data_IF_368435321610
#
_entry.id   IF_368435321610
#
_cell.length_a   1.000
_cell.length_b   1.000
_cell.length_c   1.000
_cell.angle_alpha   90.00
_cell.angle_beta   90.00
_cell.angle_gamma   90.00
#
_symmetry.space_group_name_H-M   'P 1'
#
loop_
_entity.id
_entity.type
_entity.pdbx_description
1 polymer ?
#
# COMPACT_ATOMS: atom_id res chain seq x y z
N UNK A 1 -9.81 -6.95 8.35
CA UNK A 1 -8.31 -7.83 7.94
C UNK A 1 -8.16 -7.26 6.62
N UNK A 2 -6.66 -6.63 6.83
CA UNK A 2 -5.72 -5.73 5.66
C UNK A 2 -5.93 -6.79 4.30
N UNK A 3 -6.33 -8.52 4.28
CA UNK A 3 -6.30 -8.88 2.96
C UNK A 3 -7.05 -8.32 1.44
N UNK A 4 -7.84 -7.45 1.88
CA UNK A 4 -8.65 -7.14 0.66
C UNK A 4 -8.13 -5.61 0.43
N UNK A 5 -7.48 -4.96 1.21
CA UNK A 5 -6.23 -4.00 0.32
C UNK A 5 -5.49 -3.82 -1.10
N UNK A 6 -5.20 -5.19 -1.31
CA UNK A 6 -4.51 -5.11 -2.39
C UNK A 6 -5.40 -5.43 -3.10
N UNK A 7 -6.51 -5.38 -3.41
CA UNK A 7 -7.76 -5.11 -4.60
C UNK A 7 -7.95 -4.12 -4.53
N UNK A 8 -8.20 -3.34 -3.90
CA UNK A 8 -8.19 -1.74 -3.65
C UNK A 8 -7.18 -0.81 -4.11
N UNK A 9 -6.01 -1.47 -3.57
CA UNK A 9 -4.97 -1.40 -4.43
C UNK A 9 -4.73 -0.60 -6.04
N UNK A 10 -5.24 -2.05 -6.36
CA UNK A 10 -5.07 -2.35 -7.93
C UNK A 10 -5.85 -1.47 -8.71
N UNK A 11 -7.40 -1.59 -8.05
CA UNK A 11 -8.40 -0.89 -8.39
C UNK A 11 -7.59 1.14 -8.72
N UNK A 12 -6.89 1.01 -7.32
CA UNK A 12 -6.50 2.78 -7.59
C UNK A 12 -5.19 3.05 -8.59
N UNK A 13 -4.54 1.96 -8.73
CA UNK A 13 -3.97 2.22 -9.94
C UNK A 13 -4.16 2.16 -10.96
N UNK A 14 -5.38 1.21 -11.82
CA UNK A 14 -6.02 1.54 -12.43
C UNK A 14 -6.79 2.48 -12.84
N UNK A 15 -7.23 3.14 -11.56
CA UNK A 15 -7.50 4.33 -12.00
C UNK A 15 -6.80 5.60 -12.50
N UNK A 16 -5.52 5.62 -11.77
CA UNK A 16 -4.65 6.47 -11.32
C UNK A 16 -3.96 6.21 -12.63
N UNK A 17 -3.69 4.91 -13.36
CA UNK A 17 -2.62 4.76 -14.35
C UNK A 17 -3.61 3.91 -15.46
N UNK A 18 -4.80 3.93 -16.22
CA UNK A 18 -5.85 3.45 -17.08
C UNK A 18 -4.65 2.23 -17.95
N UNK A 19 -3.44 2.50 -18.45
CA UNK A 19 -3.17 2.08 -19.23
C UNK A 19 -2.17 0.81 -18.33
N UNK A 20 -2.20 0.98 -17.14
CA UNK A 20 -1.54 -0.09 -16.78
C UNK A 20 -1.83 -1.17 -16.85
N UNK A 21 -1.22 -2.55 -17.58
CA UNK A 21 -1.58 -3.85 -17.44
C UNK A 21 -0.46 -4.66 -17.22
N UNK A 22 0.78 -4.15 -15.87
CA UNK A 22 1.48 -4.95 -15.08
C UNK A 22 1.76 -4.41 -14.42
N UNK A 23 1.85 -4.95 -13.10
CA UNK A 23 1.93 -4.02 -11.79
C UNK A 23 2.46 -5.08 -10.91
N UNK A 24 3.44 -4.37 -10.20
CA UNK A 24 4.44 -5.34 -9.13
C UNK A 24 3.72 -5.14 -8.28
N UNK A 25 4.20 -5.85 -7.32
CA UNK A 25 3.84 -6.40 -6.27
C UNK A 25 4.80 -6.64 -5.20
N UNK A 26 5.47 -5.55 -4.34
CA UNK A 26 6.66 -5.92 -3.80
C UNK A 26 6.12 -6.65 -2.46
N UNK A 27 6.71 -7.77 -1.48
CA UNK A 27 6.39 -8.33 -0.59
C UNK A 27 8.03 -8.57 0.39
N UNK A 28 7.07 -8.83 1.25
CA UNK A 28 8.48 -9.88 2.18
C UNK A 28 8.67 -10.63 2.49
N UNK A 29 9.04 -12.00 2.05
CA UNK A 29 8.32 -13.19 2.09
C UNK A 29 8.21 -14.13 3.42
N UNK A 30 8.63 -13.39 4.48
CA UNK A 30 8.58 -14.12 5.80
C UNK A 30 7.86 -13.14 6.50
N UNK A 31 7.46 -11.89 5.72
CA UNK A 31 6.51 -11.60 6.83
C UNK A 31 4.95 -12.18 7.66
N UNK A 32 4.83 -13.01 6.70
CA UNK A 32 4.11 -14.06 7.36
C UNK A 32 4.28 -16.10 7.25
N UNK A 33 3.62 -16.62 7.45
CA UNK A 33 3.24 -17.78 7.29
C UNK A 33 3.05 -18.15 5.99
N UNK A 34 4.25 -19.40 5.37
CA UNK A 34 3.98 -19.57 4.30
C UNK A 34 1.97 -20.23 3.07
N UNK A 35 1.80 -20.70 4.17
CA UNK A 35 0.01 -21.21 3.51
C UNK A 35 -1.17 -19.50 3.50
N UNK A 36 -0.16 -18.69 4.31
CA UNK A 36 -0.98 -17.51 4.67
C UNK A 36 -0.54 -16.64 3.32
N UNK A 37 0.43 -16.10 3.27
CA UNK A 37 1.04 -15.66 1.80
C UNK A 37 0.10 -16.49 0.69
N UNK A 38 0.47 -17.35 0.35
CA UNK A 38 -0.38 -18.08 -1.25
C UNK A 38 -1.60 -18.19 -0.90
N UNK A 39 -2.04 -17.92 -0.08
CA UNK A 39 -3.48 -17.72 0.45
C UNK A 39 -4.15 -16.25 -0.12
N UNK A 40 -3.48 -15.20 -0.01
CA UNK A 40 -2.93 -13.79 -0.74
C UNK A 40 -2.89 -13.38 -1.67
N UNK A 41 -1.91 -14.18 -1.84
CA UNK A 41 -1.43 -14.21 -3.60
C UNK A 41 -1.86 -14.26 -4.36
N UNK A 42 -2.92 -15.17 -3.97
CA UNK A 42 -3.90 -15.75 -4.96
C UNK A 42 -5.41 -15.08 -4.83
N UNK A 43 -5.78 -14.66 -4.02
CA UNK A 43 -6.59 -13.38 -3.97
C UNK A 43 -6.36 -12.20 -4.54
N UNK A 44 -5.12 -11.96 -4.47
CA UNK A 44 -4.40 -10.82 -5.15
C UNK A 44 -4.29 -11.13 -6.30
N UNK A 45 -4.26 -11.83 -7.06
CA UNK A 45 -4.31 -12.44 -8.26
C UNK A 45 -5.13 -12.57 -9.24
N UNK A 46 -6.03 -12.78 -8.20
CA UNK A 46 -8.23 -13.27 -9.06
C UNK A 46 -8.43 -11.79 -8.83
N UNK A 47 -8.27 -10.62 -8.08
CA UNK A 47 -8.09 -9.25 -8.40
C UNK A 47 -7.84 -8.60 -9.55
N UNK A 48 -6.29 -8.94 -9.74
CA UNK A 48 -5.57 -8.12 -10.69
C UNK A 48 -6.41 -8.75 -12.41
N UNK A 49 -6.43 -9.78 -11.66
CA UNK A 49 -7.30 -10.34 -13.51
C UNK A 49 -8.68 -9.64 -13.99
N UNK A 50 -9.08 -9.75 -12.31
CA UNK A 50 -10.72 -9.00 -12.66
C UNK A 50 -10.46 -7.47 -13.37
N UNK A 51 -8.98 -6.87 -13.01
CA UNK A 51 -8.99 -5.49 -13.98
C UNK A 51 -7.93 -5.59 -14.87
N UNK A 52 -7.95 -7.29 -15.35
CA UNK A 52 -7.57 -7.21 -17.11
C UNK A 52 -5.71 -6.54 -16.43
N UNK A 53 -4.84 -7.01 -15.34
CA UNK A 53 -3.86 -6.73 -14.89
C UNK A 53 -3.02 -8.19 -14.56
N UNK A 54 -1.75 -7.98 -15.12
CA UNK A 54 -1.11 -9.04 -14.65
C UNK A 54 -0.13 -8.58 -13.15
N UNK A 55 -0.22 -9.43 -12.51
CA UNK A 55 0.37 -8.96 -11.17
C UNK A 55 2.05 -9.84 -11.04
N UNK A 56 2.74 -9.01 -11.49
CA UNK A 56 4.48 -9.58 -10.84
C UNK A 56 4.58 -9.39 -9.59
N UNK A 57 5.06 -10.64 -8.94
CA UNK A 57 5.57 -10.62 -7.28
C UNK A 57 7.10 -10.33 -7.62
N UNK A 58 7.43 -9.71 -6.43
CA UNK A 58 8.96 -9.61 -5.98
C UNK A 58 9.16 -9.45 -4.79
N UNK A 59 10.32 -9.86 -4.56
CA UNK A 59 10.71 -10.35 -2.86
C UNK A 59 11.95 -9.52 -2.71
N UNK A 60 11.06 -8.56 -1.50
CA UNK A 60 12.82 -8.21 -0.48
C UNK A 60 13.39 -8.60 0.78
N UNK A 61 13.76 -9.12 1.17
CA UNK A 61 14.16 -9.99 2.60
C UNK A 61 14.46 -8.75 3.48
N UNK A 62 15.62 -7.86 2.88
CA UNK A 62 16.22 -6.80 3.65
C UNK A 62 15.80 -5.39 2.59
N UNK A 63 17.01 -4.44 3.29
CA UNK A 63 17.01 -3.03 2.37
C UNK A 63 18.06 -3.04 1.40
N UNK A 64 19.23 -4.05 1.50
CA UNK A 64 20.20 -4.22 0.29
C UNK A 64 19.54 -4.74 -1.07
N UNK A 65 18.14 -5.77 -0.74
CA UNK A 65 17.75 -6.23 -1.57
C UNK A 65 17.00 -5.06 -2.67
N UNK A 66 16.60 -3.75 -2.15
CA UNK A 66 15.21 -3.01 -2.91
C UNK A 66 16.34 -2.58 -4.59
N UNK A 67 17.40 -2.12 -4.55
CA UNK A 67 18.06 -1.27 -5.92
C UNK A 67 17.80 -2.35 -6.71
N UNK A 68 18.20 -3.65 -6.30
CA UNK A 68 18.35 -5.39 -7.08
C UNK A 68 16.57 -5.32 -7.59
N UNK A 69 15.61 -5.60 -6.64
CA UNK A 69 14.27 -5.87 -6.99
C UNK A 69 13.90 -4.60 -7.73
N UNK A 70 14.20 -3.13 -7.71
CA UNK A 70 13.75 -2.20 -8.31
C UNK A 70 14.42 -2.18 -9.84
N UNK A 71 15.27 -2.53 -10.03
CA UNK A 71 16.26 -3.08 -11.29
C UNK A 71 14.81 -4.14 -11.87
N UNK A 72 14.94 -5.07 -11.18
CA UNK A 72 14.35 -6.16 -11.99
C UNK A 72 12.92 -5.60 -12.02
N UNK A 73 11.97 -4.99 -11.36
CA UNK A 73 10.92 -4.57 -11.83
C UNK A 73 10.68 -3.85 -13.43
N UNK A 74 12.00 -3.19 -13.12
CA UNK A 74 12.19 -1.86 -14.70
C UNK A 74 12.10 -2.97 -15.51
N UNK A 75 13.34 -4.48 -15.66
CA UNK A 75 13.17 -5.24 -16.59
C UNK A 75 12.10 -5.96 -17.40
N UNK A 76 11.31 -6.05 -16.16
CA UNK A 76 10.06 -6.77 -16.53
C UNK A 76 8.85 -5.85 -17.32
N UNK A 77 9.12 -4.85 -17.16
CA UNK A 77 8.36 -3.42 -17.75
C UNK A 77 6.92 -3.46 -16.65
N UNK A 78 7.24 -3.51 -15.15
CA UNK A 78 6.08 -2.94 -14.36
C UNK A 78 5.85 -1.60 -14.82
N UNK A 79 4.33 -1.35 -14.82
CA UNK A 79 3.74 0.18 -14.97
C UNK A 79 3.25 0.60 -13.80
N UNK A 80 3.41 -0.29 -12.82
CA UNK A 80 2.83 0.54 -11.60
C UNK A 80 3.57 -0.65 -10.28
N UNK A 81 3.75 -0.15 -9.27
CA UNK A 81 3.69 -0.69 -8.01
C UNK A 81 2.97 -0.83 -7.02
N UNK A 82 2.48 -1.52 -6.18
CA UNK A 82 2.05 -1.70 -4.82
C UNK A 82 2.95 -2.04 -3.68
N UNK A 83 2.90 -2.02 -2.59
CA UNK A 83 3.64 -2.40 -1.34
C UNK A 83 3.00 -3.16 -0.73
N UNK A 84 3.37 -4.11 -0.29
CA UNK A 84 2.54 -4.78 0.72
C UNK A 84 3.15 -4.36 2.34
N UNK A 85 2.43 -4.18 3.04
CA UNK A 85 2.75 -3.62 4.01
C UNK A 85 3.28 -4.33 5.18
N UNK A 86 4.65 -3.70 5.65
CA UNK A 86 5.35 -4.45 6.41
C UNK A 86 6.25 -3.78 7.14
N UNK A 87 6.76 -4.08 8.45
CA UNK A 87 7.36 -3.20 9.17
C UNK A 87 8.89 -2.74 8.82
N UNK A 88 9.84 -3.82 7.63
CA UNK A 88 10.58 -3.17 7.40
C UNK A 88 10.72 -2.36 6.39
N UNK A 89 9.42 -2.30 5.74
CA UNK A 89 8.91 -1.35 4.47
C UNK A 89 9.13 -0.27 5.08
N UNK A 90 8.13 -0.18 6.06
CA UNK A 90 7.32 1.29 6.79
C UNK A 90 8.84 2.10 7.28
N UNK A 91 9.74 1.42 7.94
CA UNK A 91 10.96 1.77 8.34
C UNK A 91 11.91 2.58 7.09
N UNK A 92 11.59 2.04 6.16
CA UNK A 92 12.46 2.24 4.73
C UNK A 92 11.47 3.20 3.53
N UNK A 93 10.60 3.44 4.24
CA UNK A 93 9.67 4.01 3.35
C UNK A 93 10.52 5.47 2.39
N UNK A 94 11.03 6.35 3.14
CA UNK A 94 11.47 7.20 2.11
C UNK A 94 12.52 6.87 0.63
N UNK A 95 13.58 5.47 1.58
CA UNK A 95 14.22 5.13 0.37
C UNK A 95 12.63 3.99 -0.95
N UNK A 96 11.76 3.22 -0.61
CA UNK A 96 10.91 3.12 -1.69
C UNK A 96 10.23 4.08 -2.35
N UNK A 97 9.91 5.17 -1.53
CA UNK A 97 9.64 6.30 -2.48
C UNK A 97 10.80 6.82 -3.54
N UNK A 98 11.52 7.41 -2.93
CA UNK A 98 12.69 7.74 -3.72
C UNK A 98 13.09 6.71 -4.98
N UNK A 99 12.53 5.19 -4.62
CA UNK A 99 13.51 4.23 -5.94
C UNK A 99 12.02 4.20 -6.94
N UNK A 100 11.02 4.31 -6.19
CA UNK A 100 9.92 4.09 -7.45
C UNK A 100 9.68 5.48 -8.19
N UNK A 101 10.17 6.36 -7.66
CA UNK A 101 10.15 7.59 -8.23
C UNK A 101 11.66 7.55 -9.28
N UNK A 102 12.86 7.35 -8.88
CA UNK A 102 14.02 6.96 -9.93
C UNK A 102 13.75 5.88 -11.12
N UNK A 103 12.95 4.88 -10.86
CA UNK A 103 12.54 4.15 -11.76
C UNK A 103 11.24 4.43 -12.39
N UNK A 104 10.29 5.76 -11.88
CA UNK A 104 9.01 6.09 -12.72
C UNK A 104 7.88 5.08 -12.33
N UNK A 105 8.34 4.29 -11.67
CA UNK A 105 7.01 3.38 -11.64
C UNK A 105 5.48 4.20 -10.12
N UNK A 106 4.64 4.54 -10.87
CA UNK A 106 3.58 4.94 -10.14
C UNK A 106 3.35 3.68 -8.98
N UNK A 107 3.14 4.50 -7.80
CA UNK A 107 3.11 3.29 -6.65
C UNK A 107 1.80 3.47 -5.73
N UNK A 108 1.31 2.52 -5.07
CA UNK A 108 0.06 3.17 -4.26
C UNK A 108 1.09 2.12 -2.81
N UNK A 109 1.02 2.63 -1.76
CA UNK A 109 1.67 2.33 -0.56
C UNK A 109 0.58 2.50 0.77
N UNK A 110 0.86 1.59 1.73
CA UNK A 110 -0.49 1.14 2.71
C UNK A 110 -0.34 2.59 3.97
N UNK A 111 0.18 3.54 3.68
CA UNK A 111 0.30 4.89 5.19
C UNK A 111 0.79 5.95 4.27
N UNK A 112 -0.36 6.73 5.12
CA UNK A 112 0.44 8.58 4.27
C UNK A 112 1.62 8.32 4.58
N UNK A 113 2.39 8.14 5.36
CA UNK A 113 3.77 8.76 5.71
C UNK A 113 4.84 8.43 4.70
N UNK A 114 4.11 7.39 3.70
CA UNK A 114 4.62 7.37 2.32
C UNK A 114 5.04 8.36 1.06
N UNK A 115 3.42 8.62 1.16
CA UNK A 115 3.35 10.14 0.63
C UNK A 115 3.88 11.20 1.29
N UNK A 116 3.94 11.41 2.37
CA UNK A 116 4.97 12.29 2.87
C UNK A 116 6.34 12.37 2.69
N UNK A 117 6.72 10.99 2.30
CA UNK A 117 8.15 11.02 1.97
C UNK A 117 8.64 10.82 0.81
N UNK A 118 7.40 11.46 -0.28
CA UNK A 118 7.45 11.88 -1.82
C UNK A 118 6.49 10.65 -2.64
N UNK A 119 6.13 9.59 -1.63
CA UNK A 119 5.30 8.12 -2.24
C UNK A 119 4.05 8.96 -3.42
N UNK A 120 3.45 8.99 -4.53
CA UNK A 120 2.67 8.93 -5.46
C UNK A 120 1.44 9.05 -4.81
N UNK A 121 0.73 7.91 -4.23
CA UNK A 121 -0.63 7.95 -3.39
C UNK A 121 -0.64 6.65 -2.10
N UNK A 122 -1.27 6.63 -1.31
CA UNK A 122 -1.30 5.59 0.04
C UNK A 122 -3.19 5.62 -0.02
N UNK A 123 -3.15 4.26 0.66
CA UNK A 123 -4.52 4.27 1.07
C UNK A 123 -4.18 3.29 1.96
N UNK A 124 -5.36 3.36 3.40
CA UNK A 124 -4.74 2.42 4.64
C UNK A 124 -4.94 3.07 5.34
N UNK A 125 -5.44 2.62 7.04
CA UNK A 125 -6.37 2.72 8.18
C UNK A 125 -5.17 3.84 8.80
N UNK A 126 -6.20 5.16 8.97
CA UNK A 126 -5.62 6.32 10.00
C UNK A 126 -5.20 5.87 10.80
N UNK A 127 -3.42 5.43 11.26
CA UNK A 127 -2.82 5.62 12.54
C UNK A 127 -3.50 6.04 13.70
N UNK A 128 -3.34 7.53 13.51
CA UNK A 128 -3.71 8.05 15.15
C UNK A 128 -5.06 7.89 15.35
N UNK A 129 -6.08 7.22 14.33
CA UNK A 129 -7.18 6.91 14.30
C UNK A 129 -7.59 5.16 15.66
N UNK A 130 -6.39 4.50 14.95
CA UNK A 130 -6.03 3.09 15.80
C UNK A 130 -5.26 3.12 17.25
N UNK A 131 -4.32 4.17 17.28
CA UNK A 131 -4.29 4.58 18.49
C UNK A 131 -5.15 5.36 19.20
N UNK A 132 -5.95 5.90 19.14
CA UNK A 132 -7.33 6.86 19.99
C UNK A 132 -8.39 5.24 20.70
N UNK A 133 -8.48 4.68 19.79
CA UNK A 133 -9.01 3.31 19.90
C UNK A 133 -8.39 2.22 20.28
N UNK A 134 -7.56 2.27 20.62
CA UNK A 134 -6.58 1.17 21.40
C UNK A 134 -6.44 2.02 22.76
N UNK A 135 -6.34 3.69 23.10
CA UNK A 135 -6.22 3.90 24.40
C UNK A 135 -7.97 3.70 25.23
N UNK A 136 -8.80 3.78 23.92
CA UNK A 136 -10.16 3.64 24.48
C UNK A 136 -10.21 1.92 25.37
N UNK A 137 -9.65 0.98 24.72
CA UNK A 137 -9.81 -0.04 25.16
C UNK A 137 -8.64 -0.72 26.40
N UNK A 138 -7.43 0.36 26.43
CA UNK A 138 -6.89 0.19 27.59
C UNK A 138 -7.76 0.71 29.24
N UNK A 139 -8.28 2.05 28.50
CA UNK A 139 -9.05 2.70 29.54
C UNK A 139 -10.16 1.57 30.33
N UNK A 140 -10.84 0.91 28.92
CA UNK A 140 -11.76 0.10 29.40
C UNK A 140 -11.25 -1.05 30.58
N UNK A 141 -9.92 -1.75 30.38
CA UNK A 141 -9.07 -3.01 30.99
C UNK A 141 -8.47 -2.18 32.30
N UNK A 142 -8.16 -0.84 32.45
CA UNK A 142 -7.80 -0.10 33.83
C UNK A 142 -9.03 -0.45 34.62
N UNK A 143 -10.20 -0.36 34.21
CA UNK A 143 -11.50 0.17 34.84
C UNK A 143 -12.37 -1.37 35.14
N UNK A 144 -11.45 -2.21 35.03
CA UNK A 144 -11.73 -3.46 35.00
C UNK A 144 -12.71 -4.49 34.49
N UNK A 145 -12.68 -3.76 32.88
CA UNK A 145 -13.16 -4.73 31.64
C UNK A 145 -12.42 -5.88 31.51
N UNK A 146 -12.68 -6.73 31.10
CA UNK A 146 -11.99 -7.92 30.86
C UNK A 146 -11.93 -8.16 29.56
N UNK A 147 -10.46 -8.21 28.91
CA UNK A 147 -10.17 -8.27 27.79
C UNK A 147 -10.97 -9.24 26.69
N UNK A 148 -11.58 -10.23 27.31
CA UNK A 148 -12.09 -11.13 26.90
C UNK A 148 -13.71 -10.82 25.91
N UNK A 149 -13.51 -9.98 26.93
CA UNK A 149 -15.52 -9.27 27.05
C UNK A 149 -15.44 -8.13 25.90
N UNK A 150 -14.63 -7.22 25.68
CA UNK A 150 -14.22 -6.75 24.46
C UNK A 150 -14.54 -6.99 23.19
N UNK A 151 -14.84 -6.21 22.29
CA UNK A 151 -15.06 -7.14 20.71
C UNK A 151 -14.14 -6.73 20.25
N UNK A 152 -13.67 -7.51 19.45
CA UNK A 152 -12.37 -7.22 18.33
C UNK A 152 -12.67 -6.59 17.12
N UNK A 153 -12.44 -5.22 17.07
CA UNK A 153 -12.66 -4.74 16.19
C UNK A 153 -11.70 -3.98 15.05
N UNK A 154 -11.93 -3.67 13.54
CA UNK A 154 -11.63 -3.75 12.68
C UNK A 154 -11.37 -2.62 12.53
N UNK A 155 -9.99 -1.90 11.77
CA UNK A 155 -10.45 -0.69 11.18
C UNK A 155 -11.49 -0.25 10.54
N UNK A 156 -12.13 0.89 10.56
CA UNK A 156 -13.32 1.16 9.91
C UNK A 156 -12.82 2.54 9.17
N UNK A 157 -12.26 3.48 9.35
CA UNK A 157 -11.47 4.74 8.47
C UNK A 157 -10.30 4.26 7.71
N UNK A 158 -10.12 4.25 6.55
CA UNK A 158 -9.16 4.64 5.44
C UNK A 158 -9.38 5.38 4.95
N UNK A 159 -8.05 6.01 5.03
CA UNK A 159 -7.66 7.64 4.17
C UNK A 159 -7.47 7.43 2.92
N UNK A 160 -7.13 8.05 1.73
CA UNK A 160 -6.92 8.16 0.20
C UNK A 160 -5.69 9.35 0.19
N UNK A 161 -4.91 9.45 0.23
CA UNK A 161 -3.86 10.74 0.14
C UNK A 161 -3.01 10.40 -1.35
N UNK A 162 -2.66 12.00 -1.73
CA UNK A 162 -1.88 11.84 -2.90
C UNK A 162 -1.57 13.00 -3.42
N UNK A 163 -0.26 12.66 -3.64
CA UNK A 163 0.97 13.82 -3.84
C UNK A 163 0.59 14.55 -5.37
N UNK A 164 0.23 15.80 -5.78
CA UNK A 164 0.10 16.07 -6.79
C UNK A 164 1.96 16.13 -7.47
N UNK A 165 2.19 17.05 -6.55
CA UNK A 165 3.74 16.85 -6.80
C UNK A 165 4.70 15.95 -7.56
N UNK A 166 4.51 14.80 -7.00
CA UNK A 166 4.79 13.39 -6.95
C UNK A 166 4.43 12.77 -8.73
N UNK A 167 3.20 13.15 -8.57
CA UNK A 167 2.16 13.09 -9.90
C UNK A 167 2.69 13.77 -10.85
N UNK A 168 3.22 14.98 -11.12
CA UNK A 168 3.59 15.75 -11.92
C UNK A 168 4.94 15.57 -12.42
N UNK A 169 5.89 15.02 -11.44
CA UNK A 169 6.84 14.58 -11.92
C UNK A 169 6.97 13.22 -13.12
N UNK A 170 5.89 12.52 -12.49
CA UNK A 170 5.54 10.68 -13.50
C UNK A 170 4.99 11.93 -14.45
N UNK A 171 4.29 12.92 -14.63
CA UNK A 171 3.42 13.12 -16.03
C UNK A 171 1.66 12.38 -15.86
N UNK A 172 1.58 11.94 -14.65
CA UNK A 172 0.23 11.58 -13.82
C UNK A 172 -1.04 12.50 -13.95
N UNK A 173 -1.84 12.85 -14.94
CA UNK A 173 -3.07 13.29 -14.65
C UNK A 173 -3.74 12.56 -13.72
N UNK A 174 -4.08 12.40 -12.62
CA UNK A 174 -5.52 12.14 -11.74
C UNK A 174 -6.79 12.78 -12.22
N UNK A 175 -7.95 11.33 -12.23
CA UNK A 175 -8.94 11.68 -12.78
C UNK A 175 -10.29 12.47 -11.93
N UNK A 176 -11.02 13.66 -11.94
CA UNK A 176 -11.31 14.84 -10.96
C UNK A 176 -11.86 13.75 -9.93
N UNK A 177 -12.95 12.36 -10.37
CA UNK A 177 -13.52 11.70 -9.37
C UNK A 177 -12.22 11.32 -8.45
N UNK A 178 -10.98 10.56 -8.72
CA UNK A 178 -10.10 10.19 -8.01
C UNK A 178 -9.86 11.33 -6.56
N UNK A 179 -9.52 12.62 -7.39
CA UNK A 179 -8.86 13.27 -6.25
C UNK A 179 -10.37 14.06 -5.56
N UNK A 180 -11.96 13.90 -5.67
CA UNK A 180 -12.92 14.09 -5.07
C UNK A 180 -12.73 13.44 -4.42
N UNK A 181 -12.46 12.12 -4.43
CA UNK A 181 -12.80 10.79 -2.74
C UNK A 181 -11.25 11.05 -2.24
N UNK A 182 -10.39 11.76 -2.40
CA UNK A 182 -9.13 11.94 -1.83
C UNK A 182 -9.33 12.30 -0.20
N UNK A 183 -8.68 12.02 1.08
CA UNK A 183 -8.92 12.77 2.28
C UNK A 183 -7.77 13.88 2.73
N UNK A 184 -7.19 13.47 1.76
CA UNK A 184 -5.98 14.26 1.84
C UNK A 184 -5.42 14.53 0.23
N UNK A 185 -4.89 15.80 -0.45
CA UNK A 185 -4.00 16.02 -1.12
C UNK A 185 -2.66 16.94 -0.90
N UNK A 186 -1.49 16.75 -1.11
CA UNK A 186 -0.34 17.26 -0.75
C UNK A 186 -0.15 17.51 -2.44
N UNK A 187 0.56 19.34 -2.14
CA UNK A 187 0.62 19.88 -3.37
C UNK A 187 2.24 20.33 -3.35
#
# INVERSE_FOLDING_TARGET
>A
TLPDLIGKFLELIKEAVPGASRVALLLKPDAMPDRAREARLKQADASARALAVKLLVFEAREREDFSGVFSDMSKARADALVVWPTPLFQLERRRLSDLAAEHRLPAVFPFKNYVEAGGLMSYGPNPPDLSRRAAIYIGKILKGTKPSDLPVEQPTKFELVINLKTANALGIVFPPSLLARADEVIE
#
